data_IF_118837012878
#
_entry.id   IF_118837012878
#
_cell.length_a   1.000
_cell.length_b   1.000
_cell.length_c   1.000
_cell.angle_alpha   90.00
_cell.angle_beta   90.00
_cell.angle_gamma   90.00
#
_symmetry.space_group_name_H-M   'P 1'
#
loop_
_entity.id
_entity.type
_entity.pdbx_description
1 polymer ?
#
# COMPACT_ATOMS: atom_id res chain seq x y z
N UNK A 1 9.86 -21.79 8.57
CA UNK A 1 9.28 -20.55 7.92
C UNK A 1 9.67 -20.03 6.88
N UNK A 2 11.42 -20.41 6.12
CA UNK A 2 11.83 -20.31 4.77
C UNK A 2 10.92 -21.42 3.71
N UNK A 3 11.10 -22.40 4.75
CA UNK A 3 10.62 -23.84 3.90
C UNK A 3 8.89 -23.64 3.34
N UNK A 4 8.27 -23.19 4.49
CA UNK A 4 6.44 -22.39 4.21
C UNK A 4 6.61 -21.50 2.93
N UNK A 5 7.47 -20.88 3.18
CA UNK A 5 7.26 -19.48 2.05
C UNK A 5 8.16 -20.22 0.87
N UNK A 6 9.16 -20.86 0.78
CA UNK A 6 9.50 -21.78 -0.23
C UNK A 6 7.96 -22.92 -1.17
N UNK A 7 7.50 -23.44 -0.21
CA UNK A 7 6.51 -23.85 -0.48
C UNK A 7 5.26 -23.07 -1.34
N UNK A 8 5.23 -21.93 -0.71
CA UNK A 8 4.14 -20.88 -1.28
C UNK A 8 4.30 -20.80 -2.98
N UNK A 9 5.92 -20.38 -2.81
CA UNK A 9 5.92 -19.92 -3.75
C UNK A 9 6.48 -20.90 -5.42
N UNK A 10 6.68 -22.04 -4.74
CA UNK A 10 7.06 -23.38 -5.73
C UNK A 10 6.24 -24.71 -5.87
N UNK A 11 5.48 -24.46 -5.42
CA UNK A 11 5.03 -25.81 -5.57
C UNK A 11 3.80 -26.19 -5.47
N UNK A 12 2.64 -25.17 -5.39
CA UNK A 12 1.02 -24.94 -5.96
C UNK A 12 1.30 -24.12 -7.63
N UNK A 13 0.09 -24.61 -8.05
CA UNK A 13 -0.15 -23.91 -9.19
C UNK A 13 -0.67 -22.69 -9.05
N UNK A 14 -0.03 -21.08 -9.17
CA UNK A 14 -0.27 -20.44 -8.49
C UNK A 14 -1.96 -19.71 -9.08
N UNK A 15 -2.20 -20.23 -9.65
CA UNK A 15 -3.72 -20.24 -9.39
C UNK A 15 -4.61 -21.10 -8.74
N UNK A 16 -4.34 -21.65 -7.69
CA UNK A 16 -4.34 -22.25 -6.65
C UNK A 16 -4.34 -21.68 -5.47
N UNK A 17 -3.25 -21.18 -5.33
CA UNK A 17 -2.80 -19.84 -4.23
C UNK A 17 -3.74 -18.41 -5.04
N UNK A 18 -3.76 -17.98 -5.92
CA UNK A 18 -4.83 -17.06 -6.32
C UNK A 18 -5.94 -17.08 -6.05
N UNK A 19 -6.91 -17.97 -5.67
CA UNK A 19 -7.67 -18.84 -5.56
C UNK A 19 -8.56 -17.70 -4.22
N UNK A 20 -7.76 -17.74 -3.69
CA UNK A 20 -8.13 -17.12 -2.07
C UNK A 20 -7.97 -15.38 -1.76
N UNK A 21 -6.79 -15.33 -2.84
CA UNK A 21 -6.22 -13.71 -3.12
C UNK A 21 -7.26 -12.65 -4.25
N UNK A 22 -8.07 -11.82 -3.82
CA UNK A 22 -8.52 -10.92 -4.30
C UNK A 22 -7.32 -9.94 -5.44
N UNK A 23 -6.20 -10.64 -5.48
CA UNK A 23 -5.17 -9.49 -6.30
C UNK A 23 -4.97 -10.38 -7.50
N UNK A 24 -5.20 -9.15 -8.36
CA UNK A 24 -4.77 -9.74 -10.01
C UNK A 24 -3.63 -9.94 -10.14
N UNK A 25 -3.27 -11.32 -11.27
CA UNK A 25 -2.03 -11.48 -12.00
C UNK A 25 -1.14 -10.27 -11.55
N UNK A 26 -0.93 -8.99 -12.02
CA UNK A 26 0.17 -7.99 -12.07
C UNK A 26 0.49 -7.67 -10.63
N UNK A 27 -0.47 -7.51 -10.01
CA UNK A 27 -0.55 -7.84 -8.30
C UNK A 27 0.83 -8.37 -7.80
N UNK A 28 0.41 -9.90 -7.95
CA UNK A 28 1.10 -10.81 -7.62
C UNK A 28 2.66 -11.17 -7.88
N UNK A 29 2.32 -10.71 -9.37
CA UNK A 29 4.16 -10.03 -10.04
C UNK A 29 4.75 -9.17 -9.26
N UNK A 30 4.30 -8.09 -9.55
CA UNK A 30 4.81 -6.77 -8.41
C UNK A 30 5.43 -7.78 -7.29
N UNK A 31 4.88 -8.32 -6.67
CA UNK A 31 5.43 -8.90 -5.14
C UNK A 31 6.33 -9.85 -5.55
N UNK A 32 6.82 -10.46 -6.46
CA UNK A 32 8.02 -11.76 -6.87
C UNK A 32 9.11 -11.42 -7.68
N UNK A 33 8.60 -9.82 -8.39
CA UNK A 33 9.72 -9.28 -9.71
C UNK A 33 10.79 -8.52 -9.26
N UNK A 34 11.81 -8.55 -9.74
CA UNK A 34 12.45 -7.26 -9.32
C UNK A 34 12.24 -6.07 -10.40
N UNK A 35 13.50 -5.30 -9.82
CA UNK A 35 13.76 -3.97 -10.63
C UNK A 35 12.12 -3.42 -10.99
N UNK A 36 11.79 -3.13 -12.56
CA UNK A 36 10.53 -2.23 -12.77
C UNK A 36 9.75 -2.97 -12.34
N UNK A 37 9.53 -4.09 -12.52
CA UNK A 37 8.41 -5.22 -12.46
C UNK A 37 7.82 -5.25 -11.10
N UNK A 38 9.01 -5.00 -10.05
CA UNK A 38 9.33 -5.58 -8.45
C UNK A 38 8.38 -4.34 -7.71
N UNK A 39 7.54 -3.44 -8.20
CA UNK A 39 7.16 -1.82 -7.69
C UNK A 39 6.03 -2.60 -6.98
N UNK A 40 6.11 -2.41 -5.93
CA UNK A 40 4.49 -2.17 -5.11
C UNK A 40 3.33 -1.30 -5.21
N UNK A 41 2.15 -1.96 -5.80
CA UNK A 41 1.52 -1.26 -6.38
C UNK A 41 0.23 -0.49 -5.38
N UNK A 42 -0.05 0.50 -5.86
CA UNK A 42 -1.26 1.69 -4.75
C UNK A 42 -2.07 0.50 -3.91
N UNK A 43 -2.72 -0.81 -4.43
CA UNK A 43 -3.44 -1.74 -4.37
C UNK A 43 -2.97 -2.48 -2.79
N UNK A 44 -1.80 -2.79 -3.65
CA UNK A 44 -0.71 -3.12 -2.07
C UNK A 44 -0.68 -2.31 -0.79
N UNK A 45 -0.65 -1.16 -0.70
CA UNK A 45 -0.15 -0.66 0.25
C UNK A 45 -1.69 0.06 1.16
N UNK A 46 -2.79 -0.10 0.18
CA UNK A 46 -3.77 0.12 0.71
C UNK A 46 -4.65 -0.97 1.42
N UNK A 47 -4.21 -2.16 0.91
CA UNK A 47 -4.64 -3.65 1.79
C UNK A 47 -3.88 -3.72 3.13
N UNK A 48 -2.52 -3.30 3.24
CA UNK A 48 -1.36 -2.83 4.52
C UNK A 48 -2.31 -2.07 5.41
N UNK A 49 -2.31 -0.73 4.79
CA UNK A 49 -3.26 0.13 5.43
C UNK A 49 -3.97 -0.28 6.25
N UNK A 50 -5.18 -1.31 5.87
CA UNK A 50 -6.68 -1.49 5.99
C UNK A 50 -6.17 -2.57 7.16
N UNK A 51 -5.50 -3.73 6.79
CA UNK A 51 -5.04 -4.59 7.81
C UNK A 51 -4.67 -3.94 8.89
N UNK A 52 -3.39 -2.86 8.78
CA UNK A 52 -3.07 -2.08 9.98
C UNK A 52 -3.96 -1.47 10.77
N UNK A 53 -4.73 -0.32 10.40
CA UNK A 53 -6.49 -0.01 10.83
C UNK A 53 -6.93 -1.12 11.40
N UNK A 54 -7.14 -2.55 11.10
CA UNK A 54 -8.22 -3.56 11.71
C UNK A 54 -7.35 -3.49 13.05
N UNK A 55 -6.32 -3.64 13.39
CA UNK A 55 -5.50 -3.77 14.48
C UNK A 55 -4.81 -3.14 15.43
N UNK A 56 -4.77 -2.12 14.90
CA UNK A 56 -4.00 -0.73 15.67
C UNK A 56 -5.09 0.13 15.85
N UNK A 57 -5.09 0.76 17.45
CA UNK A 57 -6.44 1.37 18.02
C UNK A 57 -6.15 3.07 17.98
N UNK A 58 -5.03 3.50 18.20
CA UNK A 58 -4.29 4.48 17.83
C UNK A 58 -3.96 5.46 17.14
N UNK A 59 -3.81 4.55 15.51
CA UNK A 59 -2.80 4.54 14.82
C UNK A 59 -3.55 4.76 13.57
N UNK A 60 -3.57 5.66 12.40
CA UNK A 60 -4.61 5.33 11.76
C UNK A 60 -3.55 5.62 9.97
N UNK A 61 -3.67 4.31 9.56
CA UNK A 61 -2.56 4.51 8.53
C UNK A 61 -3.74 4.67 7.00
N UNK A 62 -3.50 5.62 5.86
CA UNK A 62 -4.13 5.59 4.45
C UNK A 62 -3.13 5.85 3.96
N UNK A 63 -3.53 5.04 2.91
CA UNK A 63 -2.83 5.91 1.10
C UNK A 63 -3.03 6.99 0.68
N UNK A 64 -2.72 8.16 0.98
CA UNK A 64 -2.48 9.24 0.48
C UNK A 64 -2.01 9.68 -1.15
N UNK A 65 -2.50 9.20 -1.96
CA UNK A 65 -1.65 9.68 -3.40
C UNK A 65 -3.33 10.57 -3.81
N UNK A 66 -4.05 10.83 -3.42
CA UNK A 66 -5.59 11.41 -3.60
C UNK A 66 -6.36 11.30 -2.57
N UNK A 67 -5.92 11.44 -1.24
CA UNK A 67 -7.36 11.69 0.03
C UNK A 67 -7.61 13.33 0.03
N UNK A 68 -9.12 13.09 -0.66
CA UNK A 68 -9.64 14.40 -0.33
C UNK A 68 -9.75 14.47 1.13
N UNK A 69 -10.00 15.52 1.56
CA UNK A 69 -10.25 15.88 3.37
C UNK A 69 -11.85 15.13 3.67
N UNK A 70 -12.92 14.90 2.89
CA UNK A 70 -13.69 13.65 3.25
C UNK A 70 -13.46 12.30 3.54
N UNK A 71 -12.73 12.21 2.78
CA UNK A 71 -12.09 10.63 2.87
C UNK A 71 -11.47 10.28 4.43
N UNK A 72 -10.61 11.12 4.37
CA UNK A 72 -9.56 11.39 5.70
C UNK A 72 -10.88 11.72 7.05
N UNK A 73 -12.40 12.26 6.92
CA UNK A 73 -12.82 12.60 7.87
C UNK A 73 -13.51 11.05 8.27
N UNK A 74 -14.18 10.69 7.23
CA UNK A 74 -15.01 9.03 7.20
C UNK A 74 -13.69 8.29 7.77
N UNK A 75 -13.04 8.10 7.68
CA UNK A 75 -11.65 6.93 8.16
C UNK A 75 -11.45 7.55 9.50
N UNK A 76 -11.63 8.58 9.99
CA UNK A 76 -11.65 9.31 11.71
C UNK A 76 -12.57 8.24 11.86
N UNK A 77 -13.75 8.49 11.27
CA UNK A 77 -14.74 8.22 12.26
C UNK A 77 -15.41 6.75 12.39
N UNK A 78 -14.52 6.11 11.40
CA UNK A 78 -14.45 4.74 11.74
C UNK A 78 -13.83 4.60 12.97
N UNK A 79 -12.85 4.86 13.24
CA UNK A 79 -12.10 4.47 14.32
C UNK A 79 -12.26 4.68 15.50
N UNK A 80 -12.40 3.65 16.29
CA UNK A 80 -13.03 3.46 17.89
C UNK A 80 -12.00 4.16 18.79
N UNK A 81 -11.86 5.25 18.80
CA UNK A 81 -10.86 5.66 19.65
C UNK A 81 -10.30 7.25 19.32
N UNK A 82 -9.22 7.90 20.93
CA UNK A 82 -8.82 9.27 20.15
C UNK A 82 -7.22 8.14 19.41
N UNK A 83 -7.51 9.20 18.21
CA UNK A 83 -6.09 8.67 17.62
C UNK A 83 -4.83 9.67 17.72
N UNK A 84 -3.85 9.21 18.07
CA UNK A 84 -2.65 9.43 18.57
C UNK A 84 -1.73 9.82 17.31
N UNK A 85 -1.79 9.40 16.29
CA UNK A 85 -0.94 9.29 15.06
C UNK A 85 -1.44 9.53 13.69
N UNK A 86 -1.50 9.97 12.84
CA UNK A 86 -1.84 9.94 11.26
C UNK A 86 -0.65 9.39 10.74
N UNK A 87 -0.97 8.15 9.81
CA UNK A 87 0.61 7.80 8.92
C UNK A 87 -0.45 7.81 7.33
N UNK A 88 0.63 8.43 7.09
CA UNK A 88 0.28 8.41 5.38
C UNK A 88 1.41 7.76 4.25
N UNK A 89 0.85 6.51 3.58
CA UNK A 89 1.60 5.93 2.67
C UNK A 89 1.47 7.30 1.61
N UNK A 90 2.33 7.89 0.82
CA UNK A 90 2.50 8.50 -0.59
C UNK A 90 3.00 8.13 -1.40
N UNK A 91 2.57 7.76 -2.97
CA UNK A 91 3.82 7.51 -4.04
C UNK A 91 3.90 9.52 -4.08
N UNK A 92 5.95 9.09 -4.26
CA UNK A 92 6.23 10.62 -5.01
C UNK A 92 7.51 10.47 -5.96
N UNK A 93 6.94 11.29 -6.62
CA UNK A 93 8.47 11.46 -7.70
C UNK A 93 9.07 12.90 -8.03
N UNK A 94 9.78 12.95 -8.69
CA UNK A 94 10.77 14.19 -9.08
C UNK A 94 10.85 14.05 -10.72
N UNK A 95 10.74 15.55 -10.82
CA UNK A 95 10.84 15.98 -12.28
C UNK A 95 12.39 16.26 -12.65
N UNK A 96 12.51 16.55 -13.74
CA UNK A 96 13.88 16.50 -14.25
C UNK A 96 14.63 18.27 -13.76
N UNK A 97 13.61 18.90 -13.77
CA UNK A 97 14.26 20.07 -13.29
C UNK A 97 14.40 20.00 -11.51
N UNK A 98 14.03 19.08 -10.78
CA UNK A 98 14.41 19.18 -9.88
C UNK A 98 12.81 18.68 -8.27
N UNK A 99 12.02 19.19 -9.43
CA UNK A 99 10.56 19.83 -8.25
C UNK A 99 10.00 18.22 -8.01
N UNK A 100 9.36 18.13 -6.69
CA UNK A 100 8.86 17.40 -6.10
C UNK A 100 7.38 17.10 -6.10
N UNK A 101 6.98 15.74 -6.61
CA UNK A 101 5.49 15.41 -7.11
C UNK A 101 4.99 14.26 -5.95
N UNK A 102 3.46 14.57 -5.57
CA UNK A 102 2.99 13.66 -5.66
C UNK A 102 2.16 13.01 -6.70
N UNK A 103 2.35 11.29 -6.39
CA UNK A 103 1.65 10.69 -7.59
C UNK A 103 0.63 10.94 -7.52
N UNK A 104 0.30 11.39 -9.40
CA UNK A 104 -1.31 10.89 -9.53
C UNK A 104 -1.50 10.62 -10.33
N UNK A 105 -3.44 10.73 -10.99
CA UNK A 105 -3.98 9.36 -11.86
C UNK A 105 -3.21 9.85 -13.05
N UNK A 106 -2.39 10.95 -13.80
CA UNK A 106 -1.63 11.00 -14.50
C UNK A 106 -0.45 10.95 -14.64
N UNK A 107 0.19 11.08 -13.47
CA UNK A 107 1.97 10.80 -13.26
C UNK A 107 1.85 9.89 -11.94
N UNK A 108 2.27 8.69 -12.23
CA UNK A 108 2.94 7.84 -11.10
C UNK A 108 4.70 8.86 -10.57
N UNK A 109 4.87 8.54 -9.64
CA UNK A 109 6.06 8.27 -8.48
C UNK A 109 6.67 7.24 -8.80
N UNK A 110 8.26 7.31 -8.23
CA UNK A 110 9.02 6.16 -8.39
C UNK A 110 9.36 6.30 -6.84
N UNK A 111 8.67 6.70 -6.12
CA UNK A 111 9.04 6.38 -4.57
C UNK A 111 7.94 6.06 -3.52
N UNK A 112 7.93 5.71 -3.03
CA UNK A 112 6.35 5.30 -1.69
C UNK A 112 7.71 5.73 -0.46
N UNK A 113 6.44 6.47 0.27
CA UNK A 113 7.08 7.16 1.50
C UNK A 113 5.89 7.18 3.01
N UNK A 114 6.61 7.20 3.96
CA UNK A 114 5.58 7.11 4.74
C UNK A 114 5.61 8.53 5.55
N UNK A 115 4.64 9.34 5.44
CA UNK A 115 4.33 10.85 6.39
C UNK A 115 4.03 10.15 7.54
N UNK A 116 4.55 10.61 8.79
CA UNK A 116 3.53 10.70 10.34
C UNK A 116 3.32 11.88 10.38
N UNK A 117 1.94 12.37 11.45
CA UNK A 117 2.02 13.32 12.16
C UNK A 117 1.64 12.82 13.52
N UNK A 118 2.36 13.41 14.34
CA UNK A 118 2.03 13.21 16.05
C UNK A 118 0.47 14.36 16.76
#
# INVERSE_FOLDING_TARGET
MIENFEKLIWKHSADLFLSKYDNSTKEMVAICAEGSEGWLLYSHMDWICQNLNCSQRKVLNAVCNFCDVESLRKLKERMEGNIERLNFVMNIGKDADGTVYMGSFNKSGNHWVLVSLD
#
